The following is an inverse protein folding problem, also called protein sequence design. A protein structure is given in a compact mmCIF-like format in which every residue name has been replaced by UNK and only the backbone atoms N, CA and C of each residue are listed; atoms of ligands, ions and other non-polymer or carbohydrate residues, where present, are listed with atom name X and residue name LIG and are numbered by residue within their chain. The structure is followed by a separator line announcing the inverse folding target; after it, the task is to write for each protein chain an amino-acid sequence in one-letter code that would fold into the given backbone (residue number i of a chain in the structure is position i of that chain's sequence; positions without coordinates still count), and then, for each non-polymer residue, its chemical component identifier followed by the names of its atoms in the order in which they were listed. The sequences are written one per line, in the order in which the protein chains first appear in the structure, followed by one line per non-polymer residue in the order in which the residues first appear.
data_IF_348937163475
#
_entry.id   IF_348937163475
#
_cell.length_a   1.000
_cell.length_b   1.000
_cell.length_c   1.000
_cell.angle_alpha   90.00
_cell.angle_beta   90.00
_cell.angle_gamma   90.00
#
_symmetry.space_group_name_H-M   'P 1'
#
loop_
_entity.id
_entity.type
_entity.pdbx_description
1 polymer ?
#
# COMPACT_ATOMS: atom_id res chain seq x y z
N UNK A 1 57.01 -45.82 46.05
CA UNK A 1 57.82 -46.73 45.09
C UNK A 1 57.99 -46.09 43.84
N UNK A 2 59.28 -45.93 43.67
CA UNK A 2 59.23 -44.96 42.15
C UNK A 2 59.33 -46.48 41.20
N UNK A 3 58.33 -45.89 40.00
CA UNK A 3 58.43 -47.59 38.82
C UNK A 3 59.95 -47.76 38.08
N UNK A 4 60.85 -46.47 38.24
CA UNK A 4 61.91 -46.69 37.63
C UNK A 4 62.58 -47.72 38.89
N UNK A 5 62.66 -47.15 39.78
CA UNK A 5 63.36 -47.98 40.89
C UNK A 5 62.94 -49.77 41.00
N UNK A 6 61.65 -50.28 40.34
CA UNK A 6 60.84 -51.05 40.71
C UNK A 6 61.50 -52.01 39.25
N UNK A 7 61.84 -51.31 37.96
CA UNK A 7 61.60 -51.71 36.94
C UNK A 7 63.67 -52.60 36.56
N UNK A 8 64.21 -51.37 37.13
CA UNK A 8 66.28 -51.65 37.33
C UNK A 8 66.13 -52.85 38.44
N UNK A 9 65.21 -52.83 39.63
CA UNK A 9 65.27 -54.36 40.33
C UNK A 9 65.01 -55.54 39.73
N UNK A 10 63.46 -55.47 38.48
CA UNK A 10 63.19 -56.77 37.90
C UNK A 10 64.03 -56.96 37.05
N UNK A 11 64.98 -56.20 36.14
CA UNK A 11 65.74 -56.71 35.23
C UNK A 11 67.24 -56.94 35.68
N UNK A 12 68.18 -56.81 37.28
CA UNK A 12 69.50 -56.42 37.55
C UNK A 12 70.00 -57.78 37.06
N UNK A 13 69.69 -59.04 36.51
CA UNK A 13 70.81 -59.57 36.27
C UNK A 13 70.66 -60.25 35.06
N UNK A 14 70.19 -59.19 34.30
CA UNK A 14 70.25 -59.49 32.35
C UNK A 14 70.92 -58.24 32.38
N UNK A 15 72.00 -58.30 32.10
CA UNK A 15 72.13 -56.80 31.35
C UNK A 15 72.49 -56.71 30.01
N UNK A 16 71.55 -56.93 28.94
CA UNK A 16 71.49 -56.40 27.49
C UNK A 16 70.06 -55.66 28.24
N UNK A 17 68.91 -56.09 29.21
CA UNK A 17 67.85 -55.69 29.30
C UNK A 17 67.96 -54.38 30.59
N UNK A 18 69.13 -54.12 31.40
CA UNK A 18 69.20 -53.20 32.40
C UNK A 18 70.09 -52.47 31.39
N UNK A 19 70.85 -52.53 30.40
CA UNK A 19 71.48 -51.60 29.48
C UNK A 19 70.25 -50.95 28.74
N UNK A 20 68.91 -51.62 27.78
CA UNK A 20 68.07 -51.05 27.13
C UNK A 20 67.16 -50.06 28.45
N UNK A 21 67.04 -50.35 29.44
CA UNK A 21 66.07 -49.77 30.94
C UNK A 21 67.09 -48.20 30.95
N UNK A 22 68.25 -48.07 30.96
CA UNK A 22 68.90 -46.85 31.45
C UNK A 22 68.87 -46.37 29.85
N UNK A 23 69.26 -46.79 28.60
CA UNK A 23 69.29 -46.24 27.32
C UNK A 23 68.21 -45.55 26.88
N UNK A 24 66.54 -45.99 27.44
CA UNK A 24 64.73 -45.36 27.43
C UNK A 24 64.97 -44.47 28.45
N UNK A 25 65.85 -44.74 29.72
CA UNK A 25 65.71 -43.41 30.43
C UNK A 25 66.77 -42.35 30.24
N UNK A 26 67.35 -42.58 29.28
CA UNK A 26 68.72 -41.24 29.43
C UNK A 26 68.00 -41.22 28.23
N UNK A 27 67.15 -41.64 27.19
CA UNK A 27 66.66 -41.20 26.03
C UNK A 27 64.98 -39.95 26.13
N UNK A 28 64.56 -40.62 27.49
CA UNK A 28 62.75 -40.46 27.64
C UNK A 28 62.93 -39.12 28.20
N UNK A 29 64.03 -37.91 28.54
CA UNK A 29 64.14 -36.88 28.73
C UNK A 29 64.27 -36.23 26.63
N UNK A 30 64.74 -36.07 25.76
CA UNK A 30 64.61 -36.02 24.87
C UNK A 30 63.36 -36.31 23.94
N UNK A 31 62.83 -37.58 24.38
CA UNK A 31 61.25 -37.81 24.21
C UNK A 31 60.09 -37.43 24.51
N UNK A 32 60.06 -36.89 25.56
CA UNK A 32 59.22 -35.76 26.18
C UNK A 32 59.62 -34.20 25.97
N UNK A 33 60.92 -33.86 25.37
CA UNK A 33 61.18 -32.58 24.54
C UNK A 33 60.59 -32.48 23.37
N UNK A 34 60.50 -33.85 22.51
CA UNK A 34 60.42 -34.09 21.04
C UNK A 34 58.40 -33.89 21.06
N UNK A 35 58.03 -34.53 21.95
CA UNK A 35 56.70 -34.85 22.06
C UNK A 35 56.31 -33.10 22.60
N UNK A 36 57.16 -32.39 23.74
CA UNK A 36 55.93 -31.13 24.01
C UNK A 36 56.47 -30.20 22.96
N UNK A 37 57.09 -30.37 21.57
CA UNK A 37 57.60 -29.20 20.99
C UNK A 37 56.67 -29.60 19.76
N UNK A 38 56.08 -30.81 19.25
CA UNK A 38 55.03 -31.77 18.25
C UNK A 38 53.78 -30.79 18.44
N UNK A 39 53.28 -30.90 20.53
CA UNK A 39 51.82 -30.37 21.10
C UNK A 39 52.14 -29.05 20.59
N UNK A 40 53.43 -28.17 21.46
CA UNK A 40 53.31 -26.93 21.07
C UNK A 40 52.95 -26.51 19.13
N UNK A 41 54.05 -27.43 18.76
CA UNK A 41 53.04 -26.85 16.85
C UNK A 41 52.54 -27.34 16.68
N UNK A 42 51.53 -28.15 17.09
CA UNK A 42 50.06 -29.02 16.29
C UNK A 42 49.11 -27.56 17.41
N UNK A 43 49.35 -27.37 18.15
CA UNK A 43 48.58 -26.04 19.08
C UNK A 43 48.87 -24.78 18.15
N UNK A 44 49.80 -24.41 17.83
CA UNK A 44 50.18 -23.23 17.12
C UNK A 44 49.50 -23.25 15.84
N UNK A 45 49.67 -24.72 14.68
CA UNK A 45 48.76 -24.62 13.90
C UNK A 45 47.44 -24.51 13.84
N UNK A 46 46.46 -25.28 14.77
CA UNK A 46 45.10 -25.26 15.44
C UNK A 46 45.11 -23.86 15.34
N UNK A 47 45.39 -23.08 16.12
CA UNK A 47 45.31 -21.44 16.73
C UNK A 47 45.41 -20.77 15.38
N UNK A 48 46.28 -20.84 14.15
CA UNK A 48 46.30 -19.96 13.52
C UNK A 48 45.75 -20.45 11.96
N UNK A 49 45.05 -22.08 12.04
CA UNK A 49 43.52 -21.92 11.32
C UNK A 49 42.20 -21.31 11.49
N UNK A 50 42.62 -21.24 13.04
CA UNK A 50 41.03 -20.96 13.71
C UNK A 50 41.37 -19.04 13.39
N UNK A 51 42.34 -18.41 13.72
CA UNK A 51 42.39 -17.05 13.13
C UNK A 51 42.47 -16.71 11.68
N UNK A 52 42.23 -17.34 10.84
CA UNK A 52 42.49 -17.36 9.47
C UNK A 52 40.73 -17.81 9.19
N UNK A 53 39.95 -18.38 10.04
CA UNK A 53 38.59 -19.19 9.50
C UNK A 53 37.79 -17.66 10.05
N UNK A 54 38.30 -16.83 11.10
CA UNK A 54 37.42 -15.64 11.45
C UNK A 54 37.86 -14.46 10.72
N UNK A 55 39.36 -14.44 10.10
CA UNK A 55 39.55 -13.41 9.32
C UNK A 55 38.67 -13.44 8.03
N UNK A 56 38.16 -14.87 7.65
CA UNK A 56 37.49 -15.29 5.86
C UNK A 56 36.03 -14.98 6.55
N UNK A 57 35.42 -15.14 8.02
CA UNK A 57 34.27 -14.54 7.78
C UNK A 57 34.17 -13.68 7.88
N UNK A 58 34.66 -12.74 8.46
CA UNK A 58 34.99 -10.98 8.70
C UNK A 58 34.61 -10.70 7.40
N UNK A 59 35.75 -10.96 6.65
CA UNK A 59 35.77 -10.87 4.72
C UNK A 59 34.55 -11.00 4.36
N UNK A 60 34.71 -12.08 4.48
CA UNK A 60 32.46 -12.40 3.49
C UNK A 60 31.39 -11.34 4.03
N UNK A 61 31.43 -11.32 5.58
CA UNK A 61 30.18 -10.23 5.94
C UNK A 61 31.17 -8.90 5.52
N UNK A 62 31.85 -8.29 4.95
CA UNK A 62 32.22 -6.83 4.96
C UNK A 62 32.00 -6.62 3.60
N UNK A 63 31.88 -7.75 2.92
CA UNK A 63 31.48 -7.47 1.43
C UNK A 63 30.04 -8.02 0.85
N UNK A 64 29.78 -8.71 1.61
CA UNK A 64 27.89 -8.99 1.27
C UNK A 64 27.14 -9.13 2.46
N UNK A 65 26.33 -8.28 2.54
CA UNK A 65 25.06 -8.58 3.22
C UNK A 65 23.69 -8.82 2.73
N UNK A 66 23.61 -10.34 3.78
CA UNK A 66 22.43 -11.09 3.71
C UNK A 66 21.81 -10.92 4.77
N UNK A 67 20.07 -10.90 4.42
CA UNK A 67 19.53 -11.12 5.36
C UNK A 67 17.93 -12.52 5.28
N UNK A 68 17.81 -13.17 6.52
CA UNK A 68 16.85 -13.96 5.76
C UNK A 68 14.99 -13.42 6.60
N UNK A 69 14.41 -14.05 5.54
CA UNK A 69 12.84 -14.26 6.26
C UNK A 69 12.54 -15.80 6.79
N UNK A 70 12.67 -15.69 8.24
CA UNK A 70 11.66 -16.78 8.61
C UNK A 70 10.61 -17.52 8.11
N UNK A 71 10.07 -16.62 7.72
CA UNK A 71 8.46 -17.49 7.72
C UNK A 71 8.43 -18.18 6.30
N UNK A 72 8.90 -17.84 5.16
CA UNK A 72 9.15 -18.46 3.89
C UNK A 72 10.34 -19.11 3.38
N UNK A 73 11.30 -19.41 4.71
CA UNK A 73 13.04 -19.45 4.16
C UNK A 73 13.84 -19.28 3.33
N UNK A 74 13.85 -17.45 3.05
CA UNK A 74 13.91 -16.85 2.08
C UNK A 74 14.72 -16.06 2.49
N UNK A 75 15.96 -15.97 1.46
CA UNK A 75 17.32 -15.03 1.49
C UNK A 75 17.06 -14.03 0.89
N UNK A 76 17.57 -12.86 0.94
CA UNK A 76 17.58 -11.48 0.98
C UNK A 76 19.14 -11.02 0.75
N UNK A 77 19.37 -10.63 -0.85
CA UNK A 77 20.95 -9.99 -0.54
C UNK A 77 20.62 -8.59 -0.34
N UNK A 78 21.37 -7.70 -0.10
CA UNK A 78 21.03 -6.21 0.15
C UNK A 78 22.27 -5.85 -0.89
N UNK A 79 21.25 -5.81 -1.93
CA UNK A 79 21.79 -5.31 -3.16
C UNK A 79 20.88 -3.33 -3.46
N UNK A 80 21.27 -2.82 -4.39
CA UNK A 80 20.37 -1.79 -4.73
C UNK A 80 19.09 -1.90 -4.58
N UNK A 81 18.77 -3.15 -5.19
CA UNK A 81 16.97 -3.24 -5.48
C UNK A 81 16.09 -4.49 -4.37
N UNK A 82 17.15 -5.00 -3.14
CA UNK A 82 17.30 -6.52 -2.43
C UNK A 82 17.04 -7.45 -3.40
N UNK A 83 17.33 -8.37 -3.41
CA UNK A 83 17.40 -9.80 -4.52
C UNK A 83 17.28 -10.76 -3.87
N UNK A 84 16.35 -11.53 -4.00
CA UNK A 84 15.41 -13.01 -3.25
C UNK A 84 16.91 -13.87 -3.68
N UNK A 85 17.85 -14.52 -3.26
CA UNK A 85 18.63 -15.57 -3.35
C UNK A 85 18.45 -17.07 -2.85
N UNK A 86 18.79 -18.05 -3.65
CA UNK A 86 18.82 -19.24 -2.88
C UNK A 86 19.85 -19.74 -1.99
N UNK A 87 19.75 -20.34 -1.40
CA UNK A 87 20.65 -21.15 -0.55
C UNK A 87 21.75 -21.61 -0.90
N UNK A 88 21.92 -22.29 -2.19
CA UNK A 88 22.95 -22.81 -2.79
C UNK A 88 23.33 -21.69 -3.83
N UNK A 89 23.30 -20.51 -4.48
CA UNK A 89 23.49 -19.81 -4.36
C UNK A 89 24.83 -18.93 -3.43
N UNK A 90 24.45 -18.96 -2.14
CA UNK A 90 25.29 -18.75 -1.05
C UNK A 90 26.24 -19.59 -0.62
N UNK A 91 26.45 -20.45 -0.39
CA UNK A 91 27.06 -21.92 -0.48
C UNK A 91 27.87 -22.05 -1.64
N UNK A 92 27.34 -21.82 -3.12
CA UNK A 92 28.64 -21.66 -4.30
C UNK A 92 29.47 -20.70 -3.81
N UNK A 93 28.91 -19.29 -3.44
CA UNK A 93 29.87 -17.88 -3.13
C UNK A 93 31.12 -18.29 -2.06
N UNK A 94 30.36 -19.03 -0.96
CA UNK A 94 31.21 -19.30 0.06
C UNK A 94 32.37 -20.18 -0.70
N UNK A 95 32.01 -20.99 -1.54
CA UNK A 95 33.13 -22.08 -1.77
C UNK A 95 34.02 -21.82 -2.89
N UNK A 96 33.67 -20.32 -3.75
CA UNK A 96 34.28 -19.85 -4.84
C UNK A 96 35.28 -19.17 -3.97
N UNK A 97 35.21 -18.24 -2.93
CA UNK A 97 35.95 -17.09 -2.46
C UNK A 97 36.54 -18.22 -1.21
N UNK A 98 36.79 -19.15 -0.62
CA UNK A 98 37.57 -20.25 0.39
C UNK A 98 38.71 -20.27 -0.39
N UNK A 99 39.55 -20.02 0.54
CA UNK A 99 41.51 -20.74 0.35
C UNK A 99 41.44 -22.04 0.17
N UNK A 100 42.31 -22.47 -0.83
CA UNK A 100 42.76 -24.06 -0.46
C UNK A 100 42.87 -24.73 0.83
N UNK A 101 43.88 -23.67 2.06
CA UNK A 101 44.23 -24.07 2.73
C UNK A 101 42.95 -24.02 3.94
N UNK A 102 41.70 -23.52 3.72
CA UNK A 102 40.60 -23.99 4.73
C UNK A 102 39.37 -24.97 4.43
N UNK A 103 39.81 -25.74 3.19
CA UNK A 103 38.83 -26.59 2.73
C UNK A 103 39.13 -27.46 3.84
N UNK A 104 39.41 -27.77 4.56
CA UNK A 104 38.98 -29.10 5.48
C UNK A 104 38.33 -28.52 6.64
N UNK A 105 37.93 -27.13 6.69
CA UNK A 105 36.84 -26.40 7.72
C UNK A 105 35.82 -26.01 6.92
N UNK A 106 35.57 -26.32 5.83
CA UNK A 106 34.54 -25.96 4.77
C UNK A 106 33.29 -26.13 5.86
N UNK A 107 32.69 -27.01 5.96
CA UNK A 107 31.51 -27.53 6.61
C UNK A 107 31.38 -26.57 7.42
N UNK A 108 32.31 -26.14 8.24
CA UNK A 108 32.27 -25.52 9.66
C UNK A 108 31.84 -23.91 9.50
N UNK A 109 32.69 -23.58 8.56
CA UNK A 109 32.95 -21.97 7.65
C UNK A 109 30.99 -21.68 7.46
N UNK A 110 30.64 -22.68 6.57
CA UNK A 110 29.07 -23.12 6.13
C UNK A 110 28.31 -22.73 7.21
N UNK A 111 28.30 -23.22 7.88
CA UNK A 111 27.57 -23.96 9.53
C UNK A 111 26.95 -22.11 9.90
N UNK A 112 28.75 -21.71 10.21
CA UNK A 112 28.81 -20.36 11.05
C UNK A 112 27.81 -19.38 10.48
N UNK A 113 28.36 -19.23 8.66
CA UNK A 113 27.66 -17.82 7.99
C UNK A 113 26.57 -18.09 7.64
N UNK A 114 25.74 -19.44 7.42
CA UNK A 114 24.27 -20.01 7.46
C UNK A 114 23.35 -19.49 8.54
N UNK A 115 24.20 -19.98 9.72
CA UNK A 115 23.46 -19.40 11.04
C UNK A 115 23.82 -17.73 11.56
N UNK A 116 25.03 -16.98 10.99
CA UNK A 116 25.03 -15.73 11.32
C UNK A 116 23.76 -15.08 10.27
N UNK A 117 23.25 -15.45 9.25
CA UNK A 117 22.54 -15.00 8.33
C UNK A 117 21.28 -15.24 8.59
N UNK A 118 20.96 -16.72 9.12
CA UNK A 118 19.55 -16.91 9.88
C UNK A 118 18.78 -16.02 10.88
N UNK A 119 20.44 -15.29 12.04
CA UNK A 119 19.90 -14.22 12.49
C UNK A 119 19.64 -13.29 12.43
N UNK A 120 19.89 -12.52 11.28
CA UNK A 120 20.07 -11.49 10.73
C UNK A 120 18.81 -11.34 9.78
N UNK A 121 17.60 -10.60 10.70
CA UNK A 121 16.48 -10.96 10.35
C UNK A 121 16.35 -9.62 9.11
N UNK A 122 15.42 -9.50 7.87
CA UNK A 122 15.38 -8.59 7.18
C UNK A 122 14.24 -8.03 7.92
N UNK A 123 13.29 -8.10 8.56
CA UNK A 123 12.40 -6.90 9.55
C UNK A 123 13.21 -6.15 10.28
N UNK A 124 13.98 -6.40 10.76
CA UNK A 124 15.19 -5.61 11.27
C UNK A 124 15.63 -4.35 10.56
N UNK A 125 15.73 -4.40 9.57
CA UNK A 125 16.64 -3.64 8.06
C UNK A 125 16.04 -2.38 8.28
N UNK A 126 17.27 -1.57 8.00
CA UNK A 126 16.66 -0.06 8.30
C UNK A 126 17.65 0.76 6.99
N UNK A 127 16.73 1.71 6.25
CA UNK A 127 17.42 1.75 4.83
C UNK A 127 16.65 3.36 5.28
N UNK A 128 17.40 4.51 5.57
CA UNK A 128 16.63 5.86 5.48
C UNK A 128 16.37 6.33 3.88
N UNK A 129 17.63 6.40 3.29
CA UNK A 129 17.47 6.87 1.31
C UNK A 129 16.02 5.63 0.82
N UNK A 130 16.26 4.71 0.79
CA UNK A 130 14.84 3.65 0.29
C UNK A 130 13.60 4.20 1.09
N UNK A 131 13.87 4.91 2.31
CA UNK A 131 12.49 5.00 2.70
C UNK A 131 11.53 6.51 2.11
N UNK A 132 12.48 6.96 2.03
CA UNK A 132 12.53 8.46 1.54
C UNK A 132 11.71 8.18 -0.25
N UNK A 133 12.78 7.55 -0.90
CA UNK A 133 12.16 7.18 -2.07
C UNK A 133 11.01 6.71 -2.11
N UNK A 134 10.56 5.55 -1.51
CA UNK A 134 9.12 4.20 -1.73
C UNK A 134 8.54 5.57 -1.18
N UNK A 135 8.68 6.59 -0.19
CA UNK A 135 7.19 7.55 0.15
C UNK A 135 6.93 8.54 -1.26
N UNK A 136 7.65 9.16 -1.80
CA UNK A 136 7.99 9.71 -2.90
C UNK A 136 7.00 8.96 -4.03
N UNK A 137 6.95 7.88 -4.39
CA UNK A 137 6.64 6.88 -5.21
C UNK A 137 5.39 6.17 -4.96
N UNK A 138 5.07 5.88 -3.73
CA UNK A 138 3.68 6.02 -2.79
C UNK A 138 2.21 6.78 -3.98
N UNK A 139 1.21 6.33 -4.17
CA UNK A 139 -0.16 6.63 -4.47
C UNK A 139 -0.79 7.66 -3.80
N UNK A 140 0.12 8.50 -2.63
CA UNK A 140 -0.38 9.22 -1.59
C UNK A 140 0.32 10.87 -2.04
N UNK A 141 -0.62 11.70 -0.85
CA UNK A 141 0.16 12.81 -0.04
C UNK A 141 1.74 12.16 0.60
N UNK A 142 2.48 13.40 0.50
CA UNK A 142 4.14 13.27 1.36
C UNK A 142 3.63 12.39 3.01
N UNK A 143 2.80 13.51 3.61
CA UNK A 143 2.18 12.86 4.79
C UNK A 143 1.32 11.28 5.03
N UNK A 144 0.82 11.18 4.14
CA UNK A 144 -0.69 10.08 4.07
C UNK A 144 0.41 8.76 3.94
N UNK A 145 1.62 9.13 2.88
CA UNK A 145 2.49 8.40 2.28
C UNK A 145 3.22 7.83 3.43
N UNK A 146 3.68 8.69 4.58
CA UNK A 146 4.57 8.67 5.00
C UNK A 146 3.74 7.34 6.11
N UNK A 147 2.37 7.82 6.71
CA UNK A 147 1.51 7.25 7.50
C UNK A 147 1.39 5.90 7.21
N UNK A 148 0.74 5.87 5.91
CA UNK A 148 0.59 4.75 5.21
C UNK A 148 1.81 3.27 5.18
N UNK A 149 3.08 4.08 5.64
CA UNK A 149 4.39 3.12 5.82
C UNK A 149 4.31 2.78 7.30
N UNK A 150 4.16 3.35 8.25
CA UNK A 150 4.13 3.28 9.36
C UNK A 150 2.95 2.13 9.47
N UNK A 151 1.62 2.57 9.01
CA UNK A 151 0.56 1.61 9.23
C UNK A 151 0.97 -0.41 8.54
N UNK A 152 1.78 0.09 7.70
CA UNK A 152 2.34 -1.58 7.30
C UNK A 152 3.45 -2.04 8.21
N UNK A 153 4.06 -1.15 8.85
CA UNK A 153 4.97 -1.64 9.56
C UNK A 153 4.44 -2.18 10.49
N UNK A 154 3.46 -1.42 10.99
CA UNK A 154 2.90 -1.84 12.47
C UNK A 154 2.06 -3.29 12.39
N UNK A 155 1.38 -3.62 11.00
CA UNK A 155 1.05 -4.42 10.47
C UNK A 155 2.03 -5.64 10.17
N UNK A 156 2.81 -5.43 9.88
CA UNK A 156 4.48 -6.57 9.49
C UNK A 156 5.06 -6.85 10.58
N UNK A 157 4.91 -6.05 12.09
CA UNK A 157 5.39 -6.07 13.26
C UNK A 157 4.86 -6.81 14.64
N UNK A 158 2.88 -6.73 14.07
CA UNK A 158 2.23 -7.53 14.99
C UNK A 158 1.39 -6.31 15.85
N UNK A 159 1.94 -4.94 15.89
CA UNK A 159 1.48 -4.07 16.06
C UNK A 159 0.29 -3.49 16.27
N UNK A 160 -0.28 -3.65 15.26
CA UNK A 160 -1.60 -2.90 14.85
C UNK A 160 -3.12 -3.08 15.59
N UNK A 161 -3.55 -2.72 15.98
CA UNK A 161 -5.20 -2.69 16.61
C UNK A 161 -6.37 -2.18 15.75
N UNK A 162 -5.88 -1.24 14.89
CA UNK A 162 -6.70 -0.37 13.89
C UNK A 162 -6.94 -1.25 12.53
N UNK A 163 -8.84 -0.52 12.26
CA UNK A 163 -8.87 -0.90 11.14
C UNK A 163 -9.21 0.23 10.15
N UNK A 164 -8.86 0.67 8.94
CA UNK A 164 -8.55 1.54 7.90
C UNK A 164 -9.05 1.77 6.96
N UNK A 165 -10.48 2.87 7.14
CA UNK A 165 -10.93 3.20 5.82
C UNK A 165 -10.19 3.70 4.65
N UNK A 166 -10.33 2.88 3.80
CA UNK A 166 -9.76 3.68 2.28
C UNK A 166 -10.38 3.61 0.86
N UNK A 167 -10.47 4.77 0.26
CA UNK A 167 -11.37 5.02 -0.85
C UNK A 167 -10.89 3.42 -1.79
N UNK A 168 -12.04 3.23 -2.69
CA UNK A 168 -11.96 1.88 -3.50
C UNK A 168 -11.23 1.86 -4.61
N UNK A 169 -10.75 3.66 -5.17
CA UNK A 169 -10.18 3.54 -5.96
C UNK A 169 -8.62 2.87 -5.36
N UNK A 170 -7.77 2.92 -4.57
CA UNK A 170 -6.74 2.07 -3.81
C UNK A 170 -6.88 0.65 -3.97
N UNK A 171 -7.75 0.16 -4.18
CA UNK A 171 -8.55 -1.62 -4.46
C UNK A 171 -7.22 -2.16 -5.00
N UNK A 172 -6.92 -1.89 -6.72
CA UNK A 172 -5.64 -2.34 -7.54
C UNK A 172 -4.33 -2.81 -6.70
N UNK A 173 -3.97 -1.34 -6.44
CA UNK A 173 -2.45 -0.50 -5.36
C UNK A 173 -2.62 -1.91 -4.49
N UNK A 174 -3.39 -1.57 -3.39
CA UNK A 174 -3.63 -2.80 -2.24
C UNK A 174 -3.60 -4.31 -2.90
N UNK A 175 -4.43 -4.71 -3.41
CA UNK A 175 -3.88 -6.33 -3.97
C UNK A 175 -2.91 -6.49 -4.67
N UNK A 176 -2.26 -5.82 -5.40
CA UNK A 176 -0.92 -6.16 -5.51
C UNK A 176 0.39 -6.23 -4.65
N UNK A 177 -0.05 -5.37 -3.77
CA UNK A 177 0.88 -5.17 -2.64
C UNK A 177 0.50 -6.25 -1.73
N UNK A 178 -0.23 -6.39 -1.45
CA UNK A 178 -1.15 -7.93 -0.60
C UNK A 178 -0.61 -9.31 -1.21
N UNK A 179 -0.58 -9.82 -2.40
CA UNK A 179 -0.02 -10.66 -2.90
C UNK A 179 1.36 -10.74 -2.70
N UNK A 180 2.44 -9.12 -3.01
CA UNK A 180 3.61 -9.53 -2.94
C UNK A 180 3.61 -10.00 -1.09
N UNK A 181 3.22 -9.69 0.01
CA UNK A 181 2.95 -9.59 1.36
C UNK A 181 2.72 -11.19 1.45
N UNK A 182 1.89 -11.33 0.62
CA UNK A 182 1.57 -12.88 1.28
C UNK A 182 2.74 -13.83 0.99
N UNK A 183 2.84 -13.74 0.03
CA UNK A 183 3.89 -14.59 -1.07
C UNK A 183 5.45 -14.39 -0.24
N UNK A 184 5.67 -13.05 0.57
CA UNK A 184 6.86 -12.75 0.74
C UNK A 184 7.20 -13.15 2.47
N UNK A 185 6.01 -12.83 3.08
CA UNK A 185 6.04 -12.89 4.60
C UNK A 185 4.51 -14.29 4.88
N UNK A 186 3.77 -14.65 4.56
CA UNK A 186 2.78 -14.74 4.85
C UNK A 186 1.50 -14.07 5.65
N UNK A 187 2.23 -12.90 5.82
CA UNK A 187 1.00 -11.53 6.14
C UNK A 187 0.04 -10.94 5.37
N UNK A 188 -1.18 -10.94 5.84
CA UNK A 188 -2.33 -10.58 5.01
C UNK A 188 -2.18 -8.97 5.23
N UNK A 189 -3.43 -8.15 4.45
CA UNK A 189 -3.05 -6.73 4.39
C UNK A 189 -4.84 -6.46 4.71
N UNK A 190 -5.57 -7.48 5.32
CA UNK A 190 -6.64 -7.24 5.63
C UNK A 190 -7.12 -5.87 6.36
N UNK A 191 -6.58 -5.24 7.11
CA UNK A 191 -6.69 -3.81 7.88
C UNK A 191 -7.27 -2.99 7.04
N UNK A 192 -7.17 -3.02 5.88
CA UNK A 192 -8.11 -2.34 5.03
C UNK A 192 -8.97 -2.29 4.35
N UNK A 193 -10.09 -1.58 4.71
CA UNK A 193 -12.01 -1.58 4.27
C UNK A 193 -11.95 -0.64 3.75
N UNK A 194 -12.57 -1.19 2.38
CA UNK A 194 -13.90 -0.32 1.75
C UNK A 194 -15.27 0.37 2.09
N UNK A 195 -15.72 -0.75 3.13
CA UNK A 195 -17.14 -0.56 3.59
C UNK A 195 -17.18 -0.51 4.78
N UNK A 196 -18.25 -0.41 5.39
CA UNK A 196 -18.15 0.30 7.27
C UNK A 196 -19.56 -1.04 7.25
N UNK A 197 -18.57 -1.96 8.54
CA UNK A 197 -19.39 -3.49 8.98
C UNK A 197 -19.64 -3.04 10.66
N UNK A 198 -20.31 -2.09 11.10
CA UNK A 198 -19.87 -1.41 12.44
C UNK A 198 -19.19 -1.84 13.52
N UNK A 199 -18.05 -1.87 12.85
CA UNK A 199 -16.97 -1.69 13.72
C UNK A 199 -17.06 -0.68 14.53
N UNK A 200 -16.37 -0.49 16.16
CA UNK A 200 -16.08 0.46 16.72
C UNK A 200 -15.20 1.50 16.62
N UNK A 201 -15.96 3.04 16.31
CA UNK A 201 -15.27 4.36 16.13
C UNK A 201 -13.67 4.59 16.24
N UNK A 202 -13.85 4.12 17.61
CA UNK A 202 -12.48 4.24 18.66
C UNK A 202 -11.48 3.59 17.59
N UNK A 203 -11.87 2.55 16.96
CA UNK A 203 -10.66 1.79 16.63
C UNK A 203 -10.50 1.69 15.27
N UNK A 204 -11.07 2.83 14.76
CA UNK A 204 -11.45 2.79 12.98
C UNK A 204 -10.32 4.52 12.64
N UNK A 205 -9.82 4.34 11.65
CA UNK A 205 -9.05 5.16 10.87
C UNK A 205 -9.39 5.52 9.26
N UNK A 206 -9.39 6.61 8.79
CA UNK A 206 -9.68 7.14 7.74
C UNK A 206 -8.48 7.62 6.87
N UNK A 207 -7.82 7.21 5.48
CA UNK A 207 -6.92 7.32 4.82
C UNK A 207 -7.42 8.43 3.79
N UNK A 208 -6.95 9.90 3.97
CA UNK A 208 -7.95 10.57 2.65
C UNK A 208 -6.94 10.38 1.43
N UNK A 209 -7.46 10.57 -0.01
CA UNK A 209 -6.95 10.50 -0.58
C UNK A 209 -7.97 9.65 -1.90
N UNK A 210 -7.29 9.67 -2.99
CA UNK A 210 -7.96 8.35 -4.44
C UNK A 210 -6.60 8.29 -5.10
N UNK A 211 -6.78 7.01 -5.46
CA UNK A 211 -5.47 6.70 -6.07
C UNK A 211 -6.03 7.11 -7.55
N UNK A 212 -5.53 7.82 -8.76
CA UNK A 212 -5.45 8.38 -10.01
C UNK A 212 -4.63 6.90 -10.87
N UNK A 213 -3.13 7.15 -10.33
CA UNK A 213 -2.17 6.02 -11.15
C UNK A 213 -1.41 5.68 -10.25
N UNK A 214 -0.82 4.56 -10.20
CA UNK A 214 0.01 3.75 -8.95
C UNK A 214 1.42 3.30 -9.73
N UNK A 215 2.67 4.01 -10.00
CA UNK A 215 3.74 2.63 -10.01
C UNK A 215 4.11 1.51 -9.49
N UNK A 216 4.35 0.43 -10.35
CA UNK A 216 4.85 -0.75 -9.11
C UNK A 216 6.00 -0.64 -8.74
N UNK A 217 5.59 -1.05 -7.75
CA UNK A 217 7.13 -0.73 -6.94
C UNK A 217 7.80 -2.23 -6.12
N UNK A 218 9.08 -2.20 -5.84
CA UNK A 218 9.68 -3.71 -5.23
C UNK A 218 9.46 -3.58 -3.73
N UNK A 219 8.45 -4.73 -3.88
CA UNK A 219 7.76 -5.09 -2.30
C UNK A 219 8.95 -5.23 -1.20
N UNK A 220 10.27 -5.66 -1.62
CA UNK A 220 11.32 -5.85 -0.31
C UNK A 220 11.94 -4.15 -0.31
N UNK A 221 11.75 -3.11 -0.74
CA UNK A 221 11.75 -2.23 -0.15
C UNK A 221 11.17 -1.56 0.09
N UNK A 222 9.35 -1.79 -0.10
CA UNK A 222 8.41 -1.25 0.65
C UNK A 222 8.17 -1.60 2.55
N UNK A 223 8.69 -2.94 2.30
CA UNK A 223 9.23 -3.48 3.81
C UNK A 223 10.15 -2.79 4.59
N UNK A 224 10.96 -2.71 3.68
CA UNK A 224 11.90 -1.94 5.10
C UNK A 224 11.68 -0.72 5.16
N UNK A 225 11.03 -0.08 4.00
CA UNK A 225 10.42 1.39 3.95
C UNK A 225 9.50 1.51 5.21
N UNK A 226 8.17 0.49 5.49
CA UNK A 226 7.26 0.67 6.33
C UNK A 226 7.73 0.50 8.00
N UNK A 227 8.86 -0.62 7.59
CA UNK A 227 9.66 -1.01 9.12
C UNK A 227 10.12 0.25 9.56
N UNK A 228 11.44 0.17 8.66
CA UNK A 228 11.87 1.98 9.10
C UNK A 228 10.84 2.67 9.78
N UNK A 229 9.55 3.23 9.18
CA UNK A 229 8.86 3.90 9.66
C UNK A 229 8.49 3.84 11.44
N UNK A 230 7.96 2.29 11.00
CA UNK A 230 7.32 2.15 12.12
C UNK A 230 7.81 1.82 13.33
N UNK A 231 9.07 1.68 13.11
CA UNK A 231 10.49 1.89 14.47
C UNK A 231 10.53 3.13 14.67
N UNK A 232 10.79 4.09 13.74
CA UNK A 232 10.79 5.34 14.23
C UNK A 232 9.81 6.15 14.79
N UNK A 233 8.38 5.22 14.38
CA UNK A 233 7.32 6.55 14.52
C UNK A 233 5.94 5.51 15.48
N UNK A 234 5.34 5.25 16.42
CA UNK A 234 3.93 4.51 16.36
C UNK A 234 2.93 4.87 15.51
N UNK A 235 2.17 4.53 15.27
CA UNK A 235 0.53 5.44 14.41
C UNK A 235 0.19 6.10 14.86
N UNK A 236 0.13 6.11 16.19
CA UNK A 236 -0.34 7.32 17.21
C UNK A 236 0.54 8.15 17.32
N UNK A 237 1.63 8.02 17.86
CA UNK A 237 2.92 9.43 17.82
C UNK A 237 2.82 10.27 16.53
N UNK A 238 2.87 9.25 15.40
CA UNK A 238 2.81 9.89 14.31
C UNK A 238 1.65 11.25 13.80
N UNK A 239 0.50 10.32 14.08
CA UNK A 239 -0.69 11.08 14.04
C UNK A 239 -0.76 12.80 15.26
N UNK A 240 -0.34 12.48 16.31
CA UNK A 240 -0.36 13.48 17.23
C UNK A 240 0.82 14.33 16.76
N UNK A 241 1.81 14.38 16.06
CA UNK A 241 2.84 14.91 15.73
C UNK A 241 2.20 15.89 14.57
N UNK A 242 1.82 14.94 13.83
CA UNK A 242 0.98 15.72 12.54
C UNK A 242 -0.32 16.34 12.88
N UNK A 243 -1.00 16.30 14.06
CA UNK A 243 -2.25 17.07 14.43
C UNK A 243 -2.97 16.57 13.09
N UNK A 244 -3.50 15.33 12.76
CA UNK A 244 -4.40 14.78 11.70
C UNK A 244 -5.71 14.49 12.19
N UNK A 245 -6.23 15.66 12.57
CA UNK A 245 -7.79 15.31 12.84
C UNK A 245 -8.95 14.69 11.67
N UNK A 246 -8.18 15.07 10.17
CA UNK A 246 -9.12 14.37 8.95
C UNK A 246 -9.02 12.84 9.30
N UNK A 247 -7.67 11.88 9.89
CA UNK A 247 -7.50 10.58 9.88
C UNK A 247 -8.60 9.75 10.94
N UNK A 248 -8.59 11.14 12.17
CA UNK A 248 -8.93 10.44 13.55
C UNK A 248 -10.53 10.84 13.51
N UNK A 249 -10.93 10.91 12.51
CA UNK A 249 -12.55 11.72 12.30
C UNK A 249 -13.51 10.89 13.12
N UNK A 250 -13.19 9.59 12.90
CA UNK A 250 -14.46 8.37 13.36
C UNK A 250 -13.91 8.03 14.79
N UNK A 251 -12.81 8.37 15.31
CA UNK A 251 -12.56 8.46 16.71
C UNK A 251 -13.24 9.65 17.66
N UNK A 252 -12.89 10.66 17.10
CA UNK A 252 -13.17 11.98 17.68
C UNK A 252 -14.88 12.05 17.27
N UNK A 253 -15.55 11.63 17.04
CA UNK A 253 -17.58 11.90 16.70
C UNK A 253 -18.14 10.28 17.10
N UNK A 254 -18.89 10.45 17.61
CA UNK A 254 -20.56 9.56 17.33
C UNK A 254 -21.27 9.40 16.51
N UNK A 255 -21.99 8.74 16.08
CA UNK A 255 -22.94 8.79 14.63
C UNK A 255 -23.77 10.17 14.99
N UNK A 256 -24.18 10.64 15.89
CA UNK A 256 -25.00 11.89 16.74
C UNK A 256 -24.36 13.05 16.07
N UNK A 257 -23.30 13.20 16.27
CA UNK A 257 -22.01 14.07 16.75
C UNK A 257 -21.70 14.58 15.10
N UNK A 258 -21.44 13.22 14.50
CA UNK A 258 -20.84 13.44 13.06
C UNK A 258 -22.49 13.29 11.90
N UNK A 259 -23.56 13.24 12.67
CA UNK A 259 -24.95 13.60 11.71
C UNK A 259 -24.86 15.25 12.15
N UNK A 260 -24.33 15.88 13.69
CA UNK A 260 -24.71 17.27 13.74
C UNK A 260 -23.51 17.63 12.61
N UNK A 261 -22.45 17.19 12.85
CA UNK A 261 -21.24 18.05 12.07
C UNK A 261 -21.73 18.34 10.49
N UNK A 262 -22.70 17.41 9.68
CA UNK A 262 -23.14 17.54 8.50
C UNK A 262 -24.27 18.40 8.48
N UNK A 263 -24.91 18.45 9.33
CA UNK A 263 -26.48 19.39 9.32
C UNK A 263 -25.58 20.66 9.60
N UNK A 264 -24.60 21.03 10.28
CA UNK A 264 -24.12 22.44 10.51
C UNK A 264 -23.18 22.59 9.22
N UNK A 265 -22.66 21.96 8.61
CA UNK A 265 -22.06 22.55 7.46
C UNK A 265 -22.77 22.29 5.62
N UNK A 266 -23.67 21.29 6.11
CA UNK A 266 -24.64 20.98 4.53
C UNK A 266 -25.98 22.10 4.55
N UNK A 267 -26.81 21.98 5.57
CA UNK A 267 -28.08 23.05 6.01
C UNK A 267 -28.07 23.68 6.66
N UNK A 268 -29.22 24.91 6.78
CA UNK A 268 -29.48 25.50 7.59
C UNK A 268 -30.87 25.13 8.27
N UNK A 269 -31.56 25.33 9.35
CA UNK A 269 -32.88 25.73 9.72
C UNK A 269 -33.72 26.70 8.97
N UNK A 270 -34.90 26.42 8.79
CA UNK A 270 -35.94 26.95 8.45
C UNK A 270 -36.73 27.10 6.70
N UNK A 271 -36.64 25.91 6.48
CA UNK A 271 -36.60 24.98 4.86
C UNK A 271 -37.29 24.17 5.15
N UNK A 272 -37.82 23.32 4.03
CA UNK A 272 -38.73 21.94 4.28
C UNK A 272 -37.78 21.15 2.76
N UNK A 273 -37.07 20.18 2.97
CA UNK A 273 -36.85 19.28 2.37
C UNK A 273 -37.17 17.78 2.32
N UNK A 274 -37.35 16.88 1.80
CA UNK A 274 -37.63 15.67 1.48
C UNK A 274 -36.63 14.41 1.30
N UNK A 275 -36.86 13.69 2.61
CA UNK A 275 -35.66 12.89 3.27
C UNK A 275 -34.81 12.41 2.50
N UNK A 276 -34.76 12.04 1.02
CA UNK A 276 -34.05 11.14 0.43
C UNK A 276 -33.11 12.58 -0.71
N UNK A 277 -33.29 13.61 -0.11
CA UNK A 277 -32.06 14.51 -0.56
C UNK A 277 -31.45 15.43 0.65
N UNK A 278 -32.00 15.01 1.74
CA UNK A 278 -31.13 14.85 2.84
C UNK A 278 -30.23 14.08 2.90
N UNK A 279 -30.42 12.53 2.63
CA UNK A 279 -29.92 11.59 2.68
C UNK A 279 -28.74 11.60 1.51
N UNK A 280 -29.20 12.09 0.11
CA UNK A 280 -27.95 12.59 -0.92
C UNK A 280 -26.87 13.64 -0.17
N UNK A 281 -27.19 14.42 0.24
CA UNK A 281 -26.48 15.33 0.78
C UNK A 281 -25.65 14.66 1.96
N UNK A 282 -26.13 13.93 2.55
CA UNK A 282 -25.36 13.20 4.06
C UNK A 282 -24.23 12.24 3.31
N UNK A 283 -24.67 11.51 1.81
CA UNK A 283 -23.71 10.60 1.72
C UNK A 283 -22.64 11.16 0.72
N UNK A 284 -22.64 12.56 0.30
CA UNK A 284 -21.81 13.95 -0.48
C UNK A 284 -21.07 14.17 0.73
N UNK A 285 -21.38 14.21 2.06
CA UNK A 285 -20.86 14.59 3.02
C UNK A 285 -19.51 13.88 3.54
N UNK A 286 -20.13 12.36 3.52
CA UNK A 286 -19.45 11.50 4.02
C UNK A 286 -18.25 11.19 2.79
N UNK A 287 -18.26 11.04 1.45
CA UNK A 287 -17.59 11.20 0.45
C UNK A 287 -16.17 12.31 0.41
N UNK A 288 -17.04 13.84 0.61
CA UNK A 288 -16.09 14.72 1.10
C UNK A 288 -14.91 14.68 2.26
N UNK A 289 -15.39 13.79 3.18
CA UNK A 289 -14.40 13.25 3.95
C UNK A 289 -13.39 12.17 4.12
N UNK A 290 -13.92 11.43 2.61
CA UNK A 290 -13.56 10.12 2.40
C UNK A 290 -14.07 8.97 3.53
N UNK A 291 -15.25 9.11 4.22
CA UNK A 291 -15.45 7.93 4.86
C UNK A 291 -16.89 6.85 4.01
N UNK A 292 -16.97 5.76 4.23
CA UNK A 292 -17.35 4.89 3.65
C UNK A 292 -18.85 5.20 4.94
N UNK A 293 -19.75 4.39 4.31
CA UNK A 293 -21.60 4.24 4.68
C UNK A 293 -21.28 4.26 6.48
N UNK A 294 -20.89 5.10 7.18
CA UNK A 294 -20.72 4.29 9.12
C UNK A 294 -21.85 4.61 9.61
N UNK A 295 -22.96 5.29 9.09
CA UNK A 295 -24.15 5.34 9.47
C UNK A 295 -25.32 5.06 8.42
N UNK A 296 -25.92 3.54 8.75
CA UNK A 296 -26.38 3.02 8.23
C UNK A 296 -28.05 3.87 7.35
N UNK A 297 -28.65 3.51 6.35
CA UNK A 297 -29.73 4.62 6.10
C UNK A 297 -31.08 4.46 7.43
N UNK A 298 -30.90 3.44 7.87
CA UNK A 298 -31.85 3.43 9.16
C UNK A 298 -31.64 4.57 10.21
N UNK A 299 -30.51 4.04 10.91
CA UNK A 299 -29.95 4.76 12.01
C UNK A 299 -30.23 6.38 11.48
N UNK A 300 -29.10 6.51 10.56
CA UNK A 300 -29.42 8.24 9.82
C UNK A 300 -30.98 8.97 10.09
N UNK A 301 -31.95 8.30 9.90
CA UNK A 301 -32.98 8.49 9.78
C UNK A 301 -33.50 8.31 11.21
N UNK A 302 -33.27 7.68 12.00
CA UNK A 302 -33.36 7.50 13.17
C UNK A 302 -33.19 8.95 13.93
N UNK A 303 -31.75 9.10 13.50
CA UNK A 303 -31.07 10.33 14.57
C UNK A 303 -32.04 11.69 13.94
N UNK A 304 -31.93 11.88 12.86
CA UNK A 304 -33.00 12.91 12.32
C UNK A 304 -34.14 13.13 13.01
N UNK A 305 -34.94 11.78 13.02
CA UNK A 305 -36.36 12.15 14.14
C UNK A 305 -36.08 12.42 15.77
N UNK A 306 -34.88 11.58 16.11
CA UNK A 306 -34.95 12.07 17.75
C UNK A 306 -34.24 13.36 17.72
N UNK A 307 -33.88 13.84 16.68
CA UNK A 307 -33.77 15.85 17.00
C UNK A 307 -34.43 16.55 16.49
N UNK A 308 -35.84 15.79 16.14
CA UNK A 308 -36.79 17.23 15.73
C UNK A 308 -36.76 17.23 14.58
N UNK A 309 -35.82 16.68 13.39
CA UNK A 309 -35.45 17.65 12.32
C UNK A 309 -36.65 16.97 11.34
N UNK A 310 -37.09 15.42 11.37
CA UNK A 310 -37.54 15.11 10.53
C UNK A 310 -38.97 14.31 10.73
N UNK A 311 -40.07 14.45 9.75
CA UNK A 311 -41.19 13.59 10.31
C UNK A 311 -41.26 13.07 9.24
N UNK A 312 -41.27 11.60 9.38
CA UNK A 312 -41.80 10.77 7.87
C UNK A 312 -40.41 11.23 7.25
N UNK A 313 -41.01 11.27 6.10
CA UNK A 313 -40.29 11.71 4.56
C UNK A 313 -39.86 13.52 4.77
N UNK A 314 -40.78 14.36 5.54
CA UNK A 314 -39.72 15.71 5.46
C UNK A 314 -39.41 16.16 6.04
N UNK A 315 -38.45 16.65 5.83
CA UNK A 315 -37.39 17.40 7.47
C UNK A 315 -37.35 19.01 7.30
N UNK A 316 -37.27 19.23 7.90
CA UNK A 316 -37.33 20.75 8.04
C UNK A 316 -35.68 21.21 8.53
N UNK A 317 -35.45 21.22 7.20
CA UNK A 317 -34.04 21.59 6.75
C UNK A 317 -34.12 22.36 5.08
N UNK A 318 -32.74 23.04 5.15
CA UNK A 318 -32.92 24.04 4.08
C UNK A 318 -30.83 23.50 3.75
N UNK A 319 -30.91 23.98 2.38
CA UNK A 319 -29.48 23.93 2.18
C UNK A 319 -29.02 24.92 2.07
N UNK A 320 -27.27 25.42 3.09
CA UNK A 320 -26.91 26.47 3.42
C UNK A 320 -26.62 27.00 2.29
N UNK A 321 -26.28 26.87 1.43
CA UNK A 321 -26.28 27.26 -0.28
C UNK A 321 -27.15 26.14 -0.95
N UNK A 322 -27.99 26.41 -2.04
CA UNK A 322 -28.64 25.61 -2.66
C UNK A 322 -27.73 24.90 -3.71
N UNK A 323 -26.97 23.75 -3.12
CA UNK A 323 -26.05 22.69 -3.32
C UNK A 323 -26.48 22.97 -5.08
N UNK A 324 -25.26 23.00 -5.71
CA UNK A 324 -25.77 22.87 -7.30
C UNK A 324 -25.53 21.18 -7.49
N UNK A 325 -24.88 20.64 -6.76
CA UNK A 325 -24.97 18.83 -6.26
C UNK A 325 -26.80 19.12 -6.57
N UNK A 326 -27.95 19.35 -5.66
CA UNK A 326 -29.00 18.93 -5.71
C UNK A 326 -29.77 19.21 -6.63
N UNK A 327 -29.73 20.67 -7.38
CA UNK A 327 -30.34 21.15 -8.65
C UNK A 327 -29.73 20.21 -9.27
N UNK A 328 -28.24 19.59 -9.56
CA UNK A 328 -28.19 18.36 -10.56
C UNK A 328 -28.84 17.16 -10.44
N UNK A 329 -28.70 16.63 -9.59
CA UNK A 329 -29.94 15.79 -8.85
C UNK A 329 -31.32 15.77 -9.17
N UNK A 330 -32.20 16.81 -8.97
CA UNK A 330 -33.47 17.13 -9.51
C UNK A 330 -33.47 17.43 -10.98
N UNK A 331 -32.39 18.00 -11.67
CA UNK A 331 -32.45 17.94 -13.01
C UNK A 331 -32.16 17.11 -13.81
N UNK A 332 -31.37 15.91 -13.48
CA UNK A 332 -30.89 14.35 -13.74
C UNK A 332 -32.55 13.80 -13.63
N UNK A 333 -33.19 13.43 -12.31
CA UNK A 333 -33.99 12.97 -12.16
C UNK A 333 -35.68 13.64 -13.36
N UNK A 334 -35.71 14.66 -13.16
CA UNK A 334 -36.39 15.33 -14.61
C UNK A 334 -36.17 15.10 -15.88
N UNK A 335 -35.02 15.20 -16.44
CA UNK A 335 -34.64 15.64 -17.57
C UNK A 335 -34.09 14.19 -18.38
N UNK A 336 -33.02 13.76 -17.84
CA UNK A 336 -32.48 12.19 -18.41
C UNK A 336 -33.17 11.19 -18.04
N UNK A 337 -33.59 10.63 -19.50
CA UNK A 337 -34.39 9.25 -19.64
C UNK A 337 -33.46 8.30 -20.44
N UNK A 338 -33.44 7.07 -19.63
CA UNK A 338 -32.78 6.04 -20.15
C UNK A 338 -33.18 5.89 -21.67
N UNK A 339 -32.42 5.39 -23.12
CA UNK A 339 -33.00 5.73 -24.07
C UNK A 339 -31.88 4.53 -25.16
N UNK A 340 -31.47 3.70 -25.47
CA UNK A 340 -30.22 2.78 -26.05
C UNK A 340 -30.07 3.06 -27.07
N UNK A 341 -30.61 4.22 -27.81
CA UNK A 341 -29.95 4.69 -29.14
C UNK A 341 -29.27 6.19 -28.80
N UNK A 342 -29.40 6.68 -27.75
CA UNK A 342 -28.52 7.64 -27.52
C UNK A 342 -27.50 8.27 -26.24
N UNK A 343 -26.50 9.10 -26.96
CA UNK A 343 -25.23 8.94 -25.57
C UNK A 343 -25.11 10.84 -26.00
N UNK A 344 -24.19 11.27 -24.98
CA UNK A 344 -24.22 12.57 -24.62
C UNK A 344 -22.78 12.93 -24.06
N UNK A 345 -22.14 13.60 -24.23
CA UNK A 345 -20.78 13.93 -23.65
C UNK A 345 -21.23 14.38 -22.69
N UNK A 346 -20.30 14.23 -21.53
CA UNK A 346 -20.28 14.77 -20.13
C UNK A 346 -20.36 16.14 -20.28
N UNK A 347 -19.16 17.46 -20.89
CA UNK A 347 -19.47 18.55 -21.38
C UNK A 347 -21.06 18.66 -21.79
N UNK A 348 -21.24 17.78 -22.67
CA UNK A 348 -22.34 18.53 -23.18
C UNK A 348 -23.74 18.66 -22.29
N UNK A 349 -23.77 17.94 -21.51
CA UNK A 349 -24.74 17.48 -20.43
C UNK A 349 -24.60 18.77 -19.17
N UNK A 350 -23.49 18.72 -18.96
CA UNK A 350 -23.43 20.04 -17.68
C UNK A 350 -23.59 21.41 -18.56
N UNK A 351 -23.17 21.71 -19.69
CA UNK A 351 -23.74 23.19 -20.86
C UNK A 351 -25.19 23.45 -20.32
N UNK A 352 -26.05 21.81 -20.47
CA UNK A 352 -27.07 21.75 -20.74
C UNK A 352 -27.75 22.44 -19.42
N UNK A 353 -27.17 21.69 -18.64
CA UNK A 353 -27.66 21.90 -16.92
C UNK A 353 -27.56 23.60 -16.16
N UNK A 354 -26.30 23.86 -16.86
CA UNK A 354 -25.52 24.87 -16.23
C UNK A 354 -26.77 26.39 -17.10
N UNK A 355 -27.08 26.03 -18.04
CA UNK A 355 -28.24 26.70 -18.75
C UNK A 355 -29.24 27.21 -18.21
N UNK A 356 -29.63 25.58 -18.07
CA UNK A 356 -31.24 25.68 -17.44
C UNK A 356 -31.34 26.20 -16.31
N UNK A 357 -30.32 25.62 -15.65
CA UNK A 357 -30.13 26.33 -13.99
C UNK A 357 -29.96 27.80 -13.64
N UNK A 358 -29.25 28.10 -14.65
CA UNK A 358 -28.45 29.53 -14.21
C UNK A 358 -27.41 29.49 -13.04
N UNK A 359 -26.93 28.25 -13.36
CA UNK A 359 -25.71 27.91 -12.14
C UNK A 359 -24.71 27.12 -12.62
N UNK A 360 -23.23 27.27 -11.88
CA UNK A 360 -21.88 26.61 -12.01
C UNK A 360 -21.76 25.58 -11.66
N UNK A 361 -21.88 24.05 -12.11
CA UNK A 361 -20.90 23.37 -11.67
C UNK A 361 -19.98 22.77 -12.61
N UNK A 362 -19.29 21.85 -12.04
CA UNK A 362 -17.67 21.46 -12.31
C UNK A 362 -18.07 19.91 -12.52
N UNK A 363 -17.31 19.87 -13.54
CA UNK A 363 -17.49 18.22 -14.03
C UNK A 363 -16.93 17.42 -12.94
N UNK A 364 -16.18 17.31 -12.20
CA UNK A 364 -16.22 16.21 -11.18
C UNK A 364 -16.72 16.37 -10.20
N UNK A 365 -17.97 17.24 -9.79
CA UNK A 365 -18.68 17.13 -8.94
C UNK A 365 -20.37 16.91 -9.92
N UNK A 366 -20.48 17.07 -11.10
CA UNK A 366 -21.43 16.28 -11.69
C UNK A 366 -20.83 14.70 -12.16
N UNK A 367 -19.69 14.56 -11.85
CA UNK A 367 -19.39 13.10 -11.82
C UNK A 367 -19.42 12.69 -10.17
N UNK A 368 -18.92 13.09 -9.43
CA UNK A 368 -19.91 12.89 -8.62
C UNK A 368 -21.22 12.63 -7.80
N UNK A 369 -21.66 13.19 -8.36
CA UNK A 369 -24.09 13.03 -7.99
C UNK A 369 -24.23 11.74 -9.21
N UNK A 370 -23.41 11.62 -9.96
CA UNK A 370 -23.99 10.53 -10.70
C UNK A 370 -23.14 9.09 -9.84
N UNK A 371 -21.77 8.81 -9.65
CA UNK A 371 -21.29 7.72 -8.47
C UNK A 371 -21.81 7.80 -7.89
N UNK A 372 -22.64 8.88 -6.92
CA UNK A 372 -22.72 8.53 -5.30
C UNK A 372 -24.53 8.23 -5.91
N UNK A 373 -25.18 8.85 -6.79
CA UNK A 373 -27.05 8.34 -6.59
C UNK A 373 -27.30 7.26 -7.89
N UNK A 374 -26.54 6.73 -8.95
CA UNK A 374 -26.38 6.73 -10.11
C UNK A 374 -25.49 6.30 -11.04
N UNK A 375 -25.64 4.63 -10.36
CA UNK A 375 -24.18 3.88 -10.41
C UNK A 375 -23.94 3.22 -11.23
N UNK A 376 -25.84 2.82 -11.89
CA UNK A 376 -25.61 2.09 -13.18
C UNK A 376 -25.66 2.74 -14.54
N UNK A 377 -25.24 4.38 -14.42
CA UNK A 377 -25.18 4.93 -15.52
C UNK A 377 -23.93 4.63 -16.13
N UNK A 378 -23.85 4.16 -17.28
CA UNK A 378 -22.46 3.78 -18.16
C UNK A 378 -21.91 4.83 -18.58
N UNK A 379 -20.70 4.99 -18.41
CA UNK A 379 -19.82 6.84 -18.71
C UNK A 379 -18.50 5.38 -19.42
N UNK A 380 -18.44 6.15 -20.48
CA UNK A 380 -17.18 5.53 -21.34
C UNK A 380 -16.52 6.39 -22.19
N UNK A 381 -15.14 6.84 -21.29
CA UNK A 381 -14.39 7.85 -21.22
C UNK A 381 -14.91 9.35 -20.82
N UNK A 382 -15.34 10.06 -21.29
CA UNK A 382 -16.50 11.49 -21.30
C UNK A 382 -17.95 11.11 -21.96
N UNK A 383 -18.71 9.95 -22.22
CA UNK A 383 -19.34 9.81 -22.87
C UNK A 383 -20.21 9.39 -21.61
N UNK A 384 -21.76 9.78 -21.50
CA UNK A 384 -22.68 9.21 -21.05
C UNK A 384 -23.44 8.54 -21.81
N UNK A 385 -23.44 6.91 -22.01
CA UNK A 385 -24.26 5.69 -22.72
C UNK A 385 -25.56 6.04 -22.18
N UNK A 386 -26.74 5.53 -23.07
CA UNK A 386 -28.25 4.99 -23.07
C UNK A 386 -29.24 5.72 -22.32
N UNK A 387 -28.92 7.36 -22.76
CA UNK A 387 -29.66 8.42 -22.22
C UNK A 387 -30.07 9.47 -22.85
N UNK A 388 -31.19 9.84 -22.93
CA UNK A 388 -31.90 11.19 -23.31
C UNK A 388 -32.10 12.03 -22.66
N UNK A 389 -31.47 13.41 -23.39
CA UNK A 389 -31.95 14.46 -22.73
C UNK A 389 -33.25 14.68 -23.31
N UNK A 390 -34.49 15.19 -22.45
CA UNK A 390 -35.63 15.74 -23.16
C UNK A 390 -35.56 17.30 -22.94
N UNK A 391 -35.30 18.12 -22.40
CA UNK A 391 -34.27 19.47 -22.92
C UNK A 391 -33.71 19.93 -24.46
N UNK A 392 -33.18 18.73 -24.54
CA UNK A 392 -32.40 19.01 -25.92
C UNK A 392 -32.10 17.67 -26.88
N UNK A 393 -32.50 17.36 -27.93
CA UNK A 393 -32.87 15.85 -28.55
C UNK A 393 -31.54 16.33 -29.93
N UNK A 394 -30.40 16.09 -29.50
CA UNK A 394 -29.70 16.45 -29.98
C UNK A 394 -29.39 15.95 -32.02
N UNK A 395 -30.12 14.89 -32.42
CA UNK A 395 -30.09 14.40 -33.22
C UNK A 395 -31.09 14.98 -33.89
N UNK A 396 -32.56 15.74 -33.73
CA UNK A 396 -33.20 16.37 -34.49
C UNK A 396 -32.83 18.08 -34.48
N UNK A 397 -31.77 18.66 -33.56
CA UNK A 397 -30.87 19.52 -33.59
C UNK A 397 -29.97 19.65 -34.45
N UNK A 398 -29.17 18.63 -35.28
CA UNK A 398 -28.45 18.43 -36.07
C UNK A 398 -29.04 18.46 -37.37
N UNK A 399 -29.99 17.42 -37.27
CA UNK A 399 -31.24 17.03 -38.71
C UNK A 399 -31.66 18.26 -38.87
N UNK A 400 -32.12 19.46 -37.96
CA UNK A 400 -32.25 20.69 -38.75
C UNK A 400 -31.54 21.74 -39.12
N UNK A 401 -30.50 21.92 -38.36
CA UNK A 401 -28.93 21.89 -39.11
C UNK A 401 -28.94 21.55 -40.62
N UNK A 402 -28.44 20.44 -41.00
CA UNK A 402 -28.64 19.77 -42.64
C UNK A 402 -29.56 20.51 -43.10
N UNK A 403 -31.04 20.50 -42.69
CA UNK A 403 -31.70 20.97 -43.98
C UNK A 403 -32.08 22.47 -43.90
N UNK A 404 -31.28 23.43 -43.35
CA UNK A 404 -30.49 24.54 -43.43
C UNK A 404 -29.54 25.22 -44.12
N UNK A 405 -28.70 23.98 -43.61
CA UNK A 405 -26.74 24.22 -44.66
C UNK A 405 -26.49 23.87 -46.00
N UNK A 406 -26.27 24.09 -46.61
CA UNK A 406 -26.41 23.28 -48.21
C UNK A 406 -24.64 23.40 -48.08
N UNK A 407 -23.76 22.75 -47.42
CA UNK A 407 -22.61 23.03 -47.37
C UNK A 407 -21.97 21.54 -47.31
N UNK A 408 -20.80 21.06 -48.46
CA UNK A 408 -20.09 19.84 -48.74
C UNK A 408 -19.35 19.87 -47.66
N UNK A 409 -18.42 20.98 -46.91
CA UNK A 409 -16.94 20.29 -45.76
C UNK A 409 -17.95 20.79 -44.78
N UNK A 410 -17.34 19.37 -44.03
CA UNK A 410 -17.75 19.26 -42.48
C UNK A 410 -17.89 19.99 -41.74
N UNK A 411 -16.37 20.58 -42.08
CA UNK A 411 -15.98 21.52 -40.87
C UNK A 411 -16.27 23.18 -40.83
N UNK A 412 -16.84 23.60 -42.39
CA UNK A 412 -17.66 24.70 -42.29
C UNK A 412 -18.59 24.62 -42.16
N UNK A 413 -19.79 23.50 -42.21
CA UNK A 413 -20.69 23.27 -41.92
C UNK A 413 -20.90 22.80 -40.11
N UNK A 414 -20.04 22.59 -39.28
CA UNK A 414 -19.90 22.38 -38.15
C UNK A 414 -19.91 23.99 -37.22
N UNK A 415 -18.79 24.64 -38.08
CA UNK A 415 -18.77 26.44 -37.82
C UNK A 415 -20.15 26.53 -37.76
N UNK A 416 -20.74 26.51 -38.95
CA UNK A 416 -22.19 27.34 -39.04
C UNK A 416 -22.89 26.79 -38.56
N UNK A 417 -23.27 25.48 -37.72
CA UNK A 417 -24.01 24.96 -37.03
C UNK A 417 -23.55 25.29 -35.70
N UNK A 418 -22.56 25.74 -35.30
CA UNK A 418 -22.16 26.07 -33.99
C UNK A 418 -22.95 27.79 -33.90
N UNK A 419 -22.97 28.25 -35.10
CA UNK A 419 -23.57 29.50 -35.20
C UNK A 419 -24.88 30.17 -35.57
N UNK A 420 -25.65 28.81 -35.74
CA UNK A 420 -27.16 28.61 -35.71
C UNK A 420 -27.66 28.30 -34.83
N UNK A 421 -27.18 26.90 -34.04
CA UNK A 421 -27.33 26.64 -32.70
C UNK A 421 -27.11 27.60 -31.85
N UNK A 422 -28.02 28.88 -31.76
CA UNK A 422 -27.53 29.76 -30.71
C UNK A 422 -27.85 29.49 -29.21
N UNK A 423 -27.44 28.08 -29.16
CA UNK A 423 -27.65 27.81 -27.72
C UNK A 423 -27.14 26.03 -26.96
N UNK A 424 -26.96 25.82 -27.94
CA UNK A 424 -26.45 24.00 -27.22
C UNK A 424 -25.71 23.41 -28.53
N UNK A 425 -24.58 22.90 -28.49
CA UNK A 425 -23.61 22.33 -29.64
C UNK A 425 -23.15 21.21 -28.96
N UNK A 426 -23.45 19.96 -30.27
CA UNK A 426 -22.74 18.85 -30.15
C UNK A 426 -21.14 18.80 -30.23
N UNK A 427 -20.93 17.99 -29.79
CA UNK A 427 -19.24 17.68 -29.60
C UNK A 427 -19.02 17.18 -31.60
N UNK A 428 -17.71 18.16 -32.14
CA UNK A 428 -17.27 18.12 -33.17
C UNK A 428 -17.21 16.86 -33.51
N UNK A 429 -16.69 15.84 -32.61
CA UNK A 429 -16.35 14.69 -32.83
C UNK A 429 -17.98 13.85 -33.68
N UNK A 430 -18.92 14.10 -32.51
CA UNK A 430 -20.01 12.90 -32.49
C UNK A 430 -20.98 13.85 -33.92
N UNK A 431 -20.83 15.55 -34.09
CA UNK A 431 -21.68 15.61 -35.21
C UNK A 431 -20.72 15.72 -36.40
N UNK A 432 -19.62 15.31 -36.96
CA UNK A 432 -19.04 14.28 -38.30
C UNK A 432 -19.27 13.29 -38.23
N UNK A 433 -19.25 12.52 -36.70
CA UNK A 433 -19.94 10.83 -37.69
C UNK A 433 -21.08 10.96 -37.51
N UNK A 434 -22.45 11.83 -37.12
CA UNK A 434 -23.73 11.51 -37.04
C UNK A 434 -23.64 12.00 -38.78
N UNK A 435 -23.34 12.91 -39.12
CA UNK A 435 -23.57 13.92 -40.43
C UNK A 435 -22.64 12.89 -41.62
N UNK A 436 -22.26 11.93 -41.32
CA UNK A 436 -21.55 11.22 -42.05
C UNK A 436 -22.14 9.82 -42.06
N UNK A 437 -23.36 9.80 -41.54
CA UNK A 437 -24.08 8.25 -41.07
C UNK A 437 -25.39 8.14 -41.94
N UNK A 438 -26.27 9.69 -41.85
CA UNK A 438 -27.01 9.95 -42.26
C UNK A 438 -26.67 10.33 -44.00
#
# INVERSE_FOLDING_TARGET
MNIIDALRDKYKHHEYMKQKVEDYLANLPVLMASLEEEYDKKQQKKQALLEKREEFITFFFSQYSFFYIPQTEVFVQHTLDYKVVHEDTILHLICSLLDKSLISSKTKIISVILKRIKENLFLQSTNTYVSKMIRNALPFSKEIASYFLVILGDVLLGKNQYIFYIDVSYKPFLKSLHESFCFLLHKSLDVFKHKYYDHTYDLCRVIPGQCKEYTPLLPLEVIIAAVTYSNQYSSDDYLKEKQRHDVLLLKQNTPESLVQLFLDSYTTKGGTMVYKDAYFLWKTFLRSKFLPFVVSQQNFKAILQQMGICEGEVCQLTTTMQTNLLKFKHFWDKYMIADEEYSYDLQEVLDVFQKQERTTLTMESMKEVLSVEYPSVMIDGTTVMYYKCTIWNKNLDIDMAMNVCTQEDKFAFYEQYTKISHKKCATKEYFEKYVSIV
#
